data_IF_538714732211
#
_entry.id   IF_538714732211
#
_cell.length_a   1.000
_cell.length_b   1.000
_cell.length_c   1.000
_cell.angle_alpha   90.00
_cell.angle_beta   90.00
_cell.angle_gamma   90.00
#
_symmetry.space_group_name_H-M   'P 1'
#
loop_
_entity.id
_entity.type
_entity.pdbx_description
1 polymer ?
#
# COMPACT_ATOMS: atom_id res chain seq x y z
N UNK A 1 -26.14 -15.68 14.28
CA UNK A 1 -25.86 -14.62 14.85
C UNK A 1 -25.06 -13.70 13.22
N UNK A 2 -25.42 -12.29 12.82
CA UNK A 2 -24.97 -11.60 12.19
C UNK A 2 -23.70 -11.19 12.22
N UNK A 3 -22.34 -11.61 12.14
CA UNK A 3 -21.32 -10.68 12.33
C UNK A 3 -20.81 -9.48 11.58
N UNK A 4 -20.85 -8.27 12.38
CA UNK A 4 -20.59 -7.03 12.27
C UNK A 4 -18.96 -6.99 12.28
N UNK A 5 -17.89 -7.08 10.94
CA UNK A 5 -16.73 -6.76 11.10
C UNK A 5 -16.36 -5.79 10.55
N UNK A 6 -15.39 -4.99 11.43
CA UNK A 6 -14.85 -3.87 11.00
C UNK A 6 -13.67 -4.35 10.10
N UNK A 7 -13.95 -3.75 8.90
CA UNK A 7 -12.43 -4.08 8.06
C UNK A 7 -11.79 -2.61 7.98
N UNK A 8 -9.85 -2.88 8.32
CA UNK A 8 -9.30 -1.20 7.83
C UNK A 8 -8.33 -1.93 6.78
N UNK A 9 -7.73 -1.11 5.82
CA UNK A 9 -6.90 -0.99 5.32
C UNK A 9 -6.15 0.43 4.62
N UNK A 10 -4.66 0.40 4.80
CA UNK A 10 -3.69 1.33 4.31
C UNK A 10 -4.36 1.82 2.99
N UNK A 11 -4.28 3.01 3.05
CA UNK A 11 -4.48 4.13 1.73
C UNK A 11 -3.05 3.21 0.85
N UNK A 12 -2.40 2.87 0.68
CA UNK A 12 -1.49 2.45 -0.32
C UNK A 12 -1.46 0.71 -0.56
N UNK A 13 -2.24 0.36 -0.04
CA UNK A 13 -2.59 -0.93 -0.23
C UNK A 13 -3.32 -1.06 -1.36
N UNK A 14 -2.64 -1.42 -2.69
CA UNK A 14 -3.20 -1.52 -3.75
C UNK A 14 -4.00 -2.90 -4.69
N UNK A 15 -3.46 -3.78 -3.74
CA UNK A 15 -3.81 -5.37 -4.84
C UNK A 15 -5.23 -5.37 -4.04
N UNK A 16 -5.93 -5.20 -5.42
CA UNK A 16 -7.48 -6.17 -5.28
C UNK A 16 -7.90 -7.09 -4.93
N UNK A 17 -6.88 -7.93 -5.93
CA UNK A 17 -6.82 -9.42 -5.68
C UNK A 17 -6.68 -10.20 -4.80
N UNK A 18 -5.33 -9.52 -3.80
CA UNK A 18 -5.04 -10.42 -2.72
C UNK A 18 -6.31 -9.44 -1.71
N UNK A 19 -6.67 -8.46 -1.67
CA UNK A 19 -7.82 -8.06 -0.93
C UNK A 19 -8.64 -9.07 -1.19
N UNK A 20 -9.52 -9.43 -1.78
CA UNK A 20 -10.38 -10.34 -2.40
C UNK A 20 -9.80 -11.79 -1.54
N UNK A 21 -8.50 -11.98 -2.20
CA UNK A 21 -8.21 -13.67 -2.09
C UNK A 21 -8.21 -14.15 0.02
N UNK A 22 -8.00 -12.80 0.24
CA UNK A 22 -7.49 -12.63 1.90
C UNK A 22 -8.69 -12.46 2.81
N UNK A 23 -9.59 -11.82 2.34
CA UNK A 23 -11.24 -11.59 2.74
C UNK A 23 -11.77 -12.87 2.60
N UNK A 24 -12.25 -13.48 1.55
CA UNK A 24 -12.84 -14.39 1.03
C UNK A 24 -12.33 -15.74 2.36
N UNK A 25 -10.96 -16.27 2.32
CA UNK A 25 -10.36 -17.13 3.04
C UNK A 25 -10.71 -17.05 4.67
N UNK A 26 -11.00 -15.65 5.25
CA UNK A 26 -11.58 -15.37 6.33
C UNK A 26 -12.94 -15.77 6.66
N UNK A 27 -13.67 -15.09 5.36
CA UNK A 27 -15.32 -15.27 5.81
C UNK A 27 -15.27 -16.56 5.06
N UNK A 28 -15.11 -17.32 4.74
CA UNK A 28 -15.58 -18.27 3.99
C UNK A 28 -16.56 -19.26 5.08
N UNK A 29 -16.15 -19.17 6.16
CA UNK A 29 -16.76 -20.24 7.16
C UNK A 29 -18.05 -19.15 7.83
N UNK A 30 -18.41 -18.03 7.16
CA UNK A 30 -19.19 -17.01 7.80
C UNK A 30 -20.75 -16.92 7.20
N UNK A 31 -21.58 -17.41 7.65
CA UNK A 31 -23.34 -17.63 7.36
C UNK A 31 -23.71 -16.54 6.88
N UNK A 32 -23.68 -15.51 8.17
CA UNK A 32 -24.01 -13.97 7.77
C UNK A 32 -23.37 -12.88 7.56
N UNK A 33 -22.55 -12.16 7.42
CA UNK A 33 -22.21 -10.83 8.14
C UNK A 33 -22.09 -9.49 7.01
N UNK A 34 -21.93 -8.55 7.59
CA UNK A 34 -21.47 -6.98 7.16
C UNK A 34 -20.59 -6.17 7.25
N UNK A 35 -20.15 -5.57 6.56
CA UNK A 35 -18.52 -5.09 6.58
C UNK A 35 -18.81 -4.11 6.63
N UNK A 36 -18.40 -3.10 7.77
CA UNK A 36 -18.49 -2.11 8.40
C UNK A 36 -16.69 -1.13 7.90
N UNK A 37 -16.67 -0.04 7.69
CA UNK A 37 -15.76 0.42 7.47
C UNK A 37 -15.57 1.80 7.42
N UNK A 38 -14.90 3.03 7.97
CA UNK A 38 -14.44 4.40 7.71
C UNK A 38 -13.94 5.12 6.40
N UNK A 39 -13.54 4.16 5.84
CA UNK A 39 -12.70 4.37 4.41
C UNK A 39 -12.78 3.56 3.44
N UNK A 40 -12.33 3.64 1.83
CA UNK A 40 -12.62 2.44 1.31
C UNK A 40 -11.38 3.42 0.02
N UNK A 41 -10.46 3.47 0.22
CA UNK A 41 -9.30 4.47 -0.24
C UNK A 41 -8.98 4.33 -1.90
N UNK A 42 -9.52 2.68 -2.10
CA UNK A 42 -9.52 1.80 -3.39
C UNK A 42 -10.54 1.60 -3.94
N UNK A 43 -11.42 1.72 -2.87
CA UNK A 43 -12.75 1.12 -3.78
C UNK A 43 -12.86 -0.43 -3.37
N UNK A 44 -12.19 -1.05 -2.85
CA UNK A 44 -11.75 -2.57 -2.63
C UNK A 44 -13.17 -3.23 -1.94
N UNK A 45 -14.01 -2.62 -0.68
CA UNK A 45 -14.98 -3.11 -0.24
C UNK A 45 -16.15 -2.66 -0.65
N UNK A 46 -16.24 -1.67 -1.60
CA UNK A 46 -17.38 -1.46 -1.72
C UNK A 46 -17.72 -2.82 -3.25
N UNK A 47 -16.67 -2.76 -3.82
CA UNK A 47 -16.38 -3.48 -5.23
C UNK A 47 -16.61 -4.89 -4.61
N UNK A 48 -16.27 -5.31 -3.51
CA UNK A 48 -16.28 -6.59 -3.13
C UNK A 48 -17.55 -6.90 -2.72
N UNK A 49 -18.19 -6.13 -1.95
CA UNK A 49 -19.64 -6.34 -1.68
C UNK A 49 -20.78 -6.00 -2.77
N UNK A 50 -20.32 -5.34 -3.76
CA UNK A 50 -21.07 -5.45 -5.26
C UNK A 50 -21.06 -6.96 -5.70
N UNK A 51 -19.23 -7.61 -5.69
CA UNK A 51 -19.74 -8.77 -6.38
C UNK A 51 -19.77 -9.94 -6.28
N UNK A 52 -19.84 -9.68 -4.55
CA UNK A 52 -20.26 -11.20 -3.68
C UNK A 52 -21.87 -10.79 -2.96
N UNK A 53 -22.55 -9.78 -3.39
CA UNK A 53 -23.71 -9.43 -2.79
C UNK A 53 -23.80 -9.14 -1.23
N UNK A 54 -22.58 -9.04 -0.60
CA UNK A 54 -22.34 -8.86 0.89
C UNK A 54 -22.58 -7.55 1.32
N UNK A 55 -23.21 -7.23 2.18
CA UNK A 55 -24.00 -6.19 2.80
C UNK A 55 -22.82 -5.26 3.64
N UNK A 56 -22.53 -4.38 2.78
CA UNK A 56 -21.51 -3.18 4.25
C UNK A 56 -21.98 -1.91 3.98
N UNK A 57 -21.61 -1.00 5.35
CA UNK A 57 -21.73 0.19 5.72
C UNK A 57 -20.63 1.14 5.46
N UNK A 58 -20.71 2.44 5.00
CA UNK A 58 -19.78 3.52 5.20
C UNK A 58 -19.94 3.95 6.81
N UNK A 59 -19.24 3.73 7.26
CA UNK A 59 -19.57 5.04 8.61
C UNK A 59 -17.50 5.67 9.44
N UNK A 60 -17.68 6.47 9.33
CA UNK A 60 -16.47 7.35 9.45
C UNK A 60 -16.34 7.94 10.73
N UNK A 61 -17.17 7.47 11.29
CA UNK A 61 -17.03 6.61 12.83
C UNK A 61 -17.88 5.60 13.52
N UNK A 62 -17.27 4.86 13.87
CA UNK A 62 -17.76 3.58 14.28
C UNK A 62 -17.52 3.54 15.83
N UNK A 63 -18.74 3.00 16.28
CA UNK A 63 -18.94 2.66 17.48
C UNK A 63 -18.27 1.17 18.39
N UNK A 64 -17.72 0.71 19.21
CA UNK A 64 -17.29 -0.25 19.77
C UNK A 64 -18.77 -1.37 19.56
N UNK A 65 -19.77 -1.14 20.52
CA UNK A 65 -20.97 -1.75 20.50
C UNK A 65 -21.92 -2.25 19.06
N UNK A 66 -21.07 -1.95 17.89
CA UNK A 66 -21.55 -2.25 16.67
C UNK A 66 -20.78 -3.41 16.14
N UNK A 67 -19.57 -3.54 16.61
CA UNK A 67 -18.95 -4.51 16.05
C UNK A 67 -18.48 -5.67 16.48
N UNK A 68 -18.65 -6.96 15.57
CA UNK A 68 -18.17 -8.17 16.65
C UNK A 68 -16.72 -8.68 16.67
N UNK A 69 -16.38 -8.21 14.87
CA UNK A 69 -15.04 -9.09 14.57
C UNK A 69 -14.28 -7.66 13.81
N UNK A 70 -12.84 -7.90 14.14
CA UNK A 70 -12.22 -6.62 13.08
C UNK A 70 -10.96 -7.81 12.08
N UNK A 71 -11.40 -7.05 10.99
CA UNK A 71 -10.20 -7.34 9.83
C UNK A 71 -9.55 -6.10 9.43
N UNK A 72 -8.25 -6.15 9.71
CA UNK A 72 -6.74 -5.25 10.02
C UNK A 72 -6.05 -5.87 8.67
N UNK A 73 -5.79 -5.12 7.42
CA UNK A 73 -4.24 -5.07 7.12
C UNK A 73 -3.34 -4.25 7.34
N UNK A 74 -2.44 -5.24 7.79
CA UNK A 74 -1.50 -5.07 9.05
C UNK A 74 0.12 -4.41 8.54
N UNK A 75 0.49 -3.35 8.11
CA UNK A 75 1.81 -3.22 7.85
C UNK A 75 2.49 -2.93 8.53
N UNK A 76 2.46 -3.00 10.15
CA UNK A 76 2.91 -2.24 11.10
C UNK A 76 2.99 -0.57 11.27
N UNK A 77 2.09 0.29 10.61
CA UNK A 77 2.23 1.67 10.61
C UNK A 77 1.32 2.25 10.35
N UNK A 78 -0.23 1.81 10.07
CA UNK A 78 -2.02 2.40 9.92
C UNK A 78 -2.09 1.30 11.07
N UNK A 79 -3.21 2.23 11.37
CA UNK A 79 -4.18 1.72 12.20
C UNK A 79 -3.51 1.51 13.78
N UNK A 80 -2.76 1.95 14.01
CA UNK A 80 -2.24 1.53 15.60
C UNK A 80 -2.98 1.64 17.06
N UNK A 81 -3.65 3.13 16.83
CA UNK A 81 -4.69 3.14 17.65
C UNK A 81 -6.18 2.30 18.19
N UNK A 82 -6.87 2.34 16.64
CA UNK A 82 -7.51 1.37 16.54
C UNK A 82 -7.31 -0.32 16.47
N UNK A 83 -6.23 -0.41 16.52
CA UNK A 83 -5.91 -1.62 16.74
C UNK A 83 -5.88 -2.20 18.71
N UNK A 84 -4.94 -0.90 18.85
CA UNK A 84 -5.38 -1.15 20.42
C UNK A 84 -6.81 -1.10 21.49
N UNK A 85 -6.69 -0.17 20.39
CA UNK A 85 -8.64 0.15 21.16
C UNK A 85 -9.25 -1.25 20.84
N UNK A 86 -9.31 -1.70 19.70
CA UNK A 86 -10.06 -3.15 19.31
C UNK A 86 -9.91 -4.27 20.44
N UNK A 87 -8.65 -4.53 20.57
CA UNK A 87 -7.43 -5.20 21.66
C UNK A 87 -7.78 -5.26 22.67
N UNK A 88 -8.44 -4.05 23.58
CA UNK A 88 -8.75 -3.51 24.99
C UNK A 88 -9.90 -4.19 25.30
N UNK A 89 -10.77 -3.59 24.09
CA UNK A 89 -12.53 -4.23 24.21
C UNK A 89 -12.64 -5.85 23.96
N UNK A 90 -11.41 -6.74 23.96
CA UNK A 90 -11.84 -7.89 23.81
C UNK A 90 -12.07 -8.49 22.54
N UNK A 91 -12.17 -7.46 21.02
CA UNK A 91 -12.91 -7.92 19.88
C UNK A 91 -11.83 -8.70 19.65
N UNK A 92 -12.38 -9.87 18.55
CA UNK A 92 -11.43 -10.77 17.92
C UNK A 92 -11.08 -10.01 16.22
N UNK A 93 -9.88 -9.69 16.64
CA UNK A 93 -8.76 -9.68 15.52
C UNK A 93 -7.96 -9.84 14.66
N UNK A 94 -8.80 -10.53 13.23
CA UNK A 94 -7.76 -10.92 12.33
C UNK A 94 -7.07 -9.76 11.77
N UNK A 95 -5.62 -10.20 11.68
CA UNK A 95 -4.15 -9.25 11.06
C UNK A 95 -4.41 -9.99 10.33
N UNK A 96 -4.17 -9.29 8.73
CA UNK A 96 -3.47 -9.97 7.68
C UNK A 96 -2.20 -8.77 7.22
N UNK A 97 -0.95 -9.72 7.42
CA UNK A 97 0.08 -9.17 7.59
C UNK A 97 0.72 -8.58 5.80
N UNK A 98 0.63 -7.46 5.43
CA UNK A 98 0.71 -6.73 3.80
C UNK A 98 2.55 -6.09 4.03
N UNK A 99 3.05 -6.00 2.74
CA UNK A 99 4.09 -5.36 3.10
C UNK A 99 3.85 -4.09 1.79
N UNK A 100 4.07 -2.72 2.53
CA UNK A 100 3.73 -1.94 2.45
C UNK A 100 5.09 -0.96 1.69
N UNK A 101 5.51 -0.76 -0.11
CA UNK A 101 6.64 0.04 -0.26
C UNK A 101 6.19 1.71 -0.39
N UNK A 102 6.81 2.27 0.82
CA UNK A 102 6.79 4.04 0.72
C UNK A 102 8.24 4.75 0.28
N UNK A 103 7.78 5.44 -0.21
CA UNK A 103 8.81 6.99 -0.63
C UNK A 103 8.93 7.62 0.46
N UNK A 104 10.66 7.95 0.44
CA UNK A 104 10.53 8.99 1.88
C UNK A 104 11.45 9.94 0.97
N UNK A 105 11.42 11.15 2.06
CA UNK A 105 12.78 12.52 1.51
C UNK A 105 13.69 11.98 2.64
N UNK A 106 14.96 11.85 2.23
CA UNK A 106 16.43 11.66 2.39
C UNK A 106 16.74 12.57 3.26
N UNK A 107 16.33 13.83 2.53
CA UNK A 107 16.90 15.20 3.58
C UNK A 107 15.86 15.58 4.85
N UNK A 108 15.18 14.82 4.45
CA UNK A 108 14.21 14.96 6.17
C UNK A 108 14.55 14.14 7.19
N UNK A 109 14.72 12.95 6.69
CA UNK A 109 15.07 11.47 7.44
C UNK A 109 16.26 10.75 7.35
N UNK A 110 17.81 11.88 8.03
CA UNK A 110 18.68 11.93 7.67
C UNK A 110 19.52 10.62 8.15
N UNK A 111 18.70 9.48 8.91
CA UNK A 111 19.01 8.35 9.36
C UNK A 111 19.53 7.43 7.76
N UNK A 112 18.90 7.59 6.90
CA UNK A 112 18.91 6.47 5.70
C UNK A 112 19.86 7.45 4.83
N UNK A 113 20.51 8.92 5.03
CA UNK A 113 21.36 9.49 4.33
C UNK A 113 22.76 8.47 4.21
N UNK A 114 23.54 7.60 5.71
CA UNK A 114 24.16 6.68 5.88
C UNK A 114 24.39 5.40 4.54
N UNK A 115 23.42 4.82 4.33
CA UNK A 115 23.66 3.87 3.58
C UNK A 115 22.67 3.89 2.42
N UNK A 116 23.30 3.22 1.02
CA UNK A 116 22.35 3.36 0.35
C UNK A 116 21.57 1.98 -0.32
N UNK A 117 21.80 0.91 0.66
CA UNK A 117 20.67 -0.13 0.63
C UNK A 117 21.17 -0.96 1.92
N UNK A 118 19.60 -1.45 2.21
CA UNK A 118 19.64 -2.27 3.40
C UNK A 118 18.44 -3.07 2.76
N UNK A 119 17.80 -4.39 4.65
CA UNK A 119 16.80 -5.11 4.52
C UNK A 119 15.31 -4.53 4.21
N UNK A 120 15.52 -2.90 4.58
CA UNK A 120 14.24 -2.07 4.88
C UNK A 120 14.13 -1.03 4.03
N UNK A 121 15.89 -0.41 3.46
CA UNK A 121 15.49 0.47 3.01
C UNK A 121 16.50 0.48 1.18
N UNK A 122 16.26 1.21 0.01
CA UNK A 122 16.87 1.40 -1.05
C UNK A 122 16.84 2.82 -1.51
N UNK A 123 18.24 3.67 -1.18
CA UNK A 123 18.54 4.64 -2.33
C UNK A 123 18.02 4.75 -3.67
N UNK A 124 16.90 5.08 -4.34
CA UNK A 124 16.22 5.18 -5.71
C UNK A 124 16.87 6.91 -6.41
N UNK A 125 17.90 7.31 -5.63
CA UNK A 125 17.80 9.03 -5.95
C UNK A 125 18.76 8.95 -7.49
N UNK A 126 18.81 10.14 -8.34
CA UNK A 126 19.76 10.10 -9.67
C UNK A 126 20.62 9.22 -9.73
N UNK A 127 21.50 8.59 -10.21
CA UNK A 127 22.52 7.62 -10.54
C UNK A 127 22.28 6.20 -9.70
N UNK A 128 21.66 5.84 -8.51
CA UNK A 128 21.01 4.90 -9.01
C UNK A 128 20.40 3.80 -9.80
N UNK A 129 20.39 2.44 -9.65
CA UNK A 129 19.72 1.93 -9.90
C UNK A 129 18.28 1.73 -10.79
N UNK A 130 17.40 2.75 -9.99
CA UNK A 130 15.85 2.67 -10.02
C UNK A 130 15.76 4.32 -10.07
N UNK A 131 17.19 5.20 -10.01
CA UNK A 131 17.05 6.50 -10.22
C UNK A 131 16.61 6.88 -11.93
N UNK A 132 15.60 7.81 -11.53
CA UNK A 132 14.96 8.51 -12.75
C UNK A 132 16.49 9.37 -13.60
N UNK A 133 16.49 8.90 -15.11
CA UNK A 133 17.40 8.95 -15.91
C UNK A 133 16.70 10.79 -16.41
N UNK A 134 15.84 10.81 -16.16
CA UNK A 134 15.22 12.35 -17.40
C UNK A 134 15.25 13.16 -15.99
N UNK A 135 15.56 14.61 -16.60
CA UNK A 135 15.91 15.75 -15.39
C UNK A 135 15.30 16.83 -16.02
N UNK A 136 14.31 17.61 -14.94
CA UNK A 136 13.91 19.01 -15.45
C UNK A 136 15.07 19.97 -15.79
N UNK A 137 16.32 19.60 -15.60
CA UNK A 137 17.39 20.63 -15.62
C UNK A 137 17.81 21.20 -16.90
N UNK A 138 17.86 19.76 -17.41
CA UNK A 138 18.63 19.45 -19.06
C UNK A 138 17.61 19.72 -20.16
N UNK A 139 16.30 19.72 -20.22
CA UNK A 139 15.09 19.75 -21.29
C UNK A 139 14.20 20.77 -20.94
N UNK A 140 14.28 21.49 -19.84
CA UNK A 140 13.32 22.50 -19.32
C UNK A 140 11.80 21.74 -19.23
N UNK A 141 11.64 20.38 -19.08
CA UNK A 141 10.47 19.44 -18.73
C UNK A 141 10.13 19.77 -17.38
N UNK A 142 8.87 19.41 -17.23
CA UNK A 142 7.82 19.64 -15.98
C UNK A 142 8.46 18.05 -15.12
N UNK A 143 8.22 18.44 -13.65
CA UNK A 143 8.22 17.21 -12.62
C UNK A 143 6.89 15.94 -13.52
N UNK A 144 5.90 16.24 -13.77
CA UNK A 144 5.18 15.25 -14.11
C UNK A 144 5.80 14.92 -16.00
N UNK A 145 6.49 15.36 -16.58
CA UNK A 145 6.82 15.03 -17.51
C UNK A 145 8.05 14.15 -17.35
N UNK A 146 8.86 14.48 -16.71
CA UNK A 146 10.24 13.33 -16.37
C UNK A 146 9.67 11.92 -15.74
N UNK A 147 8.67 12.02 -14.86
CA UNK A 147 8.16 10.79 -13.86
C UNK A 147 6.98 10.37 -15.17
N UNK A 148 6.34 11.05 -16.20
CA UNK A 148 5.64 10.53 -17.24
C UNK A 148 6.69 9.58 -18.18
N UNK A 149 7.74 9.86 -18.26
CA UNK A 149 8.54 9.50 -19.22
C UNK A 149 9.39 7.99 -18.21
N UNK A 150 9.86 8.24 -17.20
CA UNK A 150 10.17 7.19 -16.33
C UNK A 150 9.05 5.88 -16.31
N UNK A 151 7.77 6.11 -15.79
CA UNK A 151 6.73 5.48 -15.91
C UNK A 151 6.35 4.86 -17.62
N UNK A 152 6.94 5.59 -18.22
CA UNK A 152 6.41 4.85 -19.60
C UNK A 152 7.70 4.05 -19.98
N UNK A 153 8.62 3.92 -19.29
CA UNK A 153 10.08 3.22 -19.47
C UNK A 153 10.34 1.93 -18.74
N UNK A 154 9.37 2.04 -17.60
CA UNK A 154 9.65 0.92 -16.49
C UNK A 154 8.15 0.18 -16.77
N UNK A 155 6.97 0.88 -17.43
CA UNK A 155 6.25 -0.22 -17.77
C UNK A 155 5.90 -0.92 -19.20
N UNK A 156 6.84 -0.21 -19.71
CA UNK A 156 7.52 -1.47 -21.33
C UNK A 156 8.48 -1.66 -21.29
N UNK A 157 9.41 -1.81 -20.06
CA UNK A 157 10.55 -2.26 -20.19
C UNK A 157 12.33 -1.69 -21.09
N UNK A 158 11.99 -0.45 -20.86
CA UNK A 158 12.37 0.31 -22.28
C UNK A 158 13.90 0.95 -21.79
N UNK A 159 13.82 0.75 -20.50
CA UNK A 159 15.43 0.99 -19.69
C UNK A 159 16.44 0.06 -19.96
N UNK A 160 18.04 0.70 -21.11
CA UNK A 160 18.63 -0.02 -21.44
C UNK A 160 19.84 -0.79 -20.78
N UNK A 161 19.77 -0.70 -19.36
CA UNK A 161 20.52 -1.06 -18.80
C UNK A 161 19.68 -2.13 -17.18
N UNK A 162 18.25 -1.95 -17.27
CA UNK A 162 17.39 -2.31 -15.52
C UNK A 162 16.59 -3.26 -16.49
N UNK A 163 16.77 -4.17 -15.24
CA UNK A 163 15.25 -5.46 -15.30
C UNK A 163 14.47 -5.40 -14.85
N UNK A 164 13.28 -5.67 -15.49
CA UNK A 164 11.89 -5.42 -14.97
C UNK A 164 11.64 -5.96 -13.12
N UNK A 165 12.43 -7.71 -13.18
CA UNK A 165 12.51 -8.49 -12.42
C UNK A 165 13.55 -7.78 -11.19
N UNK A 166 13.79 -7.10 -11.08
CA UNK A 166 14.80 -6.58 -9.95
C UNK A 166 14.32 -5.58 -9.00
N UNK A 167 12.67 -5.01 -9.63
CA UNK A 167 12.22 -4.09 -8.81
C UNK A 167 11.36 -4.98 -7.73
N UNK A 168 11.14 -6.57 -7.90
CA UNK A 168 10.65 -6.96 -6.94
C UNK A 168 11.04 -7.32 -5.35
N UNK A 169 12.92 -7.08 -5.31
CA UNK A 169 13.47 -6.74 -4.30
C UNK A 169 13.30 -5.41 -3.74
N UNK A 170 12.46 -4.46 -3.79
CA UNK A 170 12.23 -3.18 -3.23
C UNK A 170 10.89 -3.84 -2.53
N UNK A 171 10.35 -4.59 -2.33
CA UNK A 171 8.62 -5.08 -2.15
C UNK A 171 8.93 -4.87 -0.30
N UNK A 172 7.94 -4.27 0.19
CA UNK A 172 7.90 -3.43 1.49
C UNK A 172 9.67 -2.61 1.92
N UNK A 173 9.98 -1.83 1.05
CA UNK A 173 11.26 -1.50 1.82
C UNK A 173 10.59 0.27 1.59
N UNK A 174 11.46 0.75 2.22
CA UNK A 174 11.70 2.54 2.17
C UNK A 174 12.62 2.75 0.82
N UNK A 175 11.75 3.71 0.05
CA UNK A 175 12.62 4.15 -1.23
C UNK A 175 12.82 5.71 -0.92
N UNK A 176 14.65 5.64 -0.55
CA UNK A 176 15.18 6.83 -0.56
C UNK A 176 15.22 7.78 -2.01
N UNK A 177 14.50 9.09 -1.78
CA UNK A 177 14.33 9.98 -2.86
C UNK A 177 14.67 11.61 -2.22
N UNK A 178 14.93 12.48 -2.62
CA UNK A 178 14.88 13.60 -2.43
C UNK A 178 13.70 14.78 -2.73
N UNK A 179 12.98 14.15 -3.42
CA UNK A 179 11.87 14.71 -4.15
C UNK A 179 10.35 15.05 -3.67
N UNK A 180 10.29 14.07 -2.39
CA UNK A 180 9.38 13.95 -1.24
C UNK A 180 8.99 15.35 -0.78
N UNK A 181 7.83 16.10 -0.43
CA UNK A 181 6.72 15.74 -0.81
C UNK A 181 5.97 15.86 -2.08
N UNK A 182 6.29 16.12 -3.08
CA UNK A 182 6.50 16.40 -4.42
C UNK A 182 6.32 15.09 -4.86
N UNK A 183 5.39 15.04 -6.46
CA UNK A 183 5.75 14.18 -6.95
C UNK A 183 6.64 13.17 -6.98
N UNK A 184 7.00 11.72 -7.26
CA UNK A 184 8.27 11.27 -7.50
C UNK A 184 8.15 10.44 -8.30
N UNK A 185 9.34 9.71 -8.83
CA UNK A 185 9.46 8.53 -9.90
C UNK A 185 9.20 7.21 -8.63
N UNK A 186 9.89 7.58 -7.86
CA UNK A 186 9.48 6.38 -6.78
C UNK A 186 8.29 5.88 -6.36
N UNK A 187 7.17 6.66 -6.78
CA UNK A 187 5.96 6.18 -6.98
C UNK A 187 5.34 5.57 -7.45
N UNK A 188 6.16 5.38 -8.61
CA UNK A 188 5.33 4.55 -9.42
C UNK A 188 5.99 3.12 -9.40
N UNK A 189 7.34 3.01 -8.86
CA UNK A 189 7.65 1.66 -8.03
C UNK A 189 7.04 1.06 -7.25
N UNK A 190 6.56 2.13 -6.10
CA UNK A 190 5.94 1.59 -5.17
C UNK A 190 4.60 1.47 -5.38
N UNK A 191 3.77 2.16 -6.05
CA UNK A 191 2.07 1.78 -7.24
C UNK A 191 2.50 0.33 -7.89
N UNK A 192 3.72 0.18 -8.22
CA UNK A 192 3.74 -1.14 -8.99
C UNK A 192 3.59 -2.29 -7.69
N UNK A 193 4.48 -2.34 -6.59
CA UNK A 193 4.65 -2.68 -5.59
C UNK A 193 3.91 -3.03 -4.98
N UNK A 194 2.91 -2.28 -4.47
CA UNK A 194 1.44 -2.30 -3.66
C UNK A 194 0.84 -2.65 -4.32
N UNK A 195 0.20 -3.27 -5.86
CA UNK A 195 -0.55 -3.51 -6.32
C UNK A 195 -0.26 -4.96 -6.87
N UNK A 196 1.00 -5.22 -6.27
CA UNK A 196 1.07 -6.53 -6.98
C UNK A 196 0.91 -7.55 -5.76
N UNK A 197 0.20 -9.21 -6.56
CA UNK A 197 -0.58 -10.14 -5.99
C UNK A 197 0.77 -11.09 -5.80
N UNK A 198 1.99 -10.75 -5.08
CA UNK A 198 2.73 -11.75 -4.55
C UNK A 198 2.25 -13.59 -4.21
N UNK A 199 0.86 -13.64 -4.04
CA UNK A 199 0.30 -15.25 -3.42
C UNK A 199 0.22 -15.66 -2.05
N UNK A 200 1.14 -14.49 -1.21
CA UNK A 200 1.05 -15.11 0.43
C UNK A 200 0.12 -14.27 0.57
#
# INVERSE_FOLDING_TARGET
MTANILILYPKLFNSHSKFIRKVEKITSNLEEYVFIYPQDPSGFIDKYCQEFGVACRKQERWEMSGITHALIFDDGEEFPEETMKLKASGIPIRRIKISITRVINIKRETEYQKEKSTPRYEYIGRGSYWGNPYSMHEEGESRDEVIRKFKYDFDYEKFPNKEKSEVFKLKGKRLGCFCKPEACHGDVLADFLNSWDDGE
#
